data_IF_169018495703
#
_entry.id   IF_169018495703
#
_cell.length_a   1.000
_cell.length_b   1.000
_cell.length_c   1.000
_cell.angle_alpha   90.00
_cell.angle_beta   90.00
_cell.angle_gamma   90.00
#
_symmetry.space_group_name_H-M   'P 1'
#
loop_
_entity.id
_entity.type
_entity.pdbx_description
1 polymer ?
#
# COMPACT_ATOMS: atom_id res chain seq x y z
N UNK A 1 41.62 8.47 47.64
CA UNK A 1 41.60 7.65 46.81
C UNK A 1 40.58 7.75 45.68
N UNK A 2 41.77 8.57 44.26
CA UNK A 2 40.86 9.26 43.33
C UNK A 2 39.96 8.23 42.44
N UNK A 3 38.79 8.98 42.16
CA UNK A 3 38.10 8.46 41.04
C UNK A 3 39.13 9.06 40.14
N UNK A 4 39.70 8.10 39.04
CA UNK A 4 39.97 8.48 37.85
C UNK A 4 38.79 9.41 36.66
N UNK A 5 39.30 10.41 36.27
CA UNK A 5 38.08 11.10 35.41
C UNK A 5 38.68 10.11 34.11
N UNK A 6 37.61 9.66 33.34
CA UNK A 6 37.32 9.26 32.11
C UNK A 6 37.86 10.40 31.31
N UNK A 7 38.63 10.48 30.86
CA UNK A 7 38.98 11.75 29.67
C UNK A 7 38.80 11.31 28.15
N UNK A 8 37.56 11.63 28.43
CA UNK A 8 36.47 10.97 27.21
C UNK A 8 37.19 12.33 25.80
N UNK A 9 38.29 11.83 25.58
CA UNK A 9 39.19 12.83 24.11
C UNK A 9 37.94 13.00 23.48
N UNK A 10 37.15 14.19 23.00
CA UNK A 10 36.95 14.56 21.82
C UNK A 10 37.11 14.13 20.94
N UNK A 11 36.04 13.10 19.92
CA UNK A 11 36.70 12.62 18.90
C UNK A 11 36.86 14.09 17.91
N UNK A 12 36.53 15.09 17.97
CA UNK A 12 36.48 16.40 17.17
C UNK A 12 37.96 17.16 17.76
N UNK A 13 38.94 16.49 18.51
CA UNK A 13 39.86 17.37 18.88
C UNK A 13 41.71 16.05 18.22
N UNK A 14 40.88 15.37 17.49
CA UNK A 14 42.10 13.89 17.30
C UNK A 14 42.26 14.38 15.68
N UNK A 15 43.50 14.26 15.27
CA UNK A 15 44.57 13.96 14.37
C UNK A 15 43.90 13.21 13.50
N UNK A 16 44.20 13.22 12.03
CA UNK A 16 43.75 12.66 11.16
C UNK A 16 44.21 11.02 11.43
N UNK A 17 45.21 10.91 12.09
CA UNK A 17 45.57 9.35 11.65
C UNK A 17 45.39 9.12 13.07
N UNK A 18 45.16 9.80 14.88
CA UNK A 18 44.58 9.27 15.78
C UNK A 18 42.87 9.16 14.74
N UNK A 19 41.92 9.70 14.46
CA UNK A 19 40.64 9.20 13.84
C UNK A 19 40.42 7.53 13.02
N UNK A 20 41.64 7.57 12.21
CA UNK A 20 41.85 6.34 11.72
C UNK A 20 42.27 5.40 12.30
N UNK A 21 43.21 4.92 13.42
CA UNK A 21 43.46 4.31 14.75
C UNK A 21 42.17 4.33 15.45
N UNK A 22 41.35 5.30 15.73
CA UNK A 22 39.85 4.84 17.09
C UNK A 22 38.61 4.57 15.99
N UNK A 23 38.59 5.24 14.60
CA UNK A 23 37.57 3.97 13.79
C UNK A 23 38.34 1.76 13.27
N UNK A 24 39.41 2.18 13.85
CA UNK A 24 39.37 0.53 13.32
C UNK A 24 39.49 -0.11 15.04
N UNK A 25 39.57 0.58 15.51
CA UNK A 25 40.67 -0.51 16.92
C UNK A 25 39.83 -0.28 18.13
N UNK A 26 39.38 1.07 18.10
CA UNK A 26 38.96 1.35 19.83
C UNK A 26 37.40 -0.16 19.92
N UNK A 27 37.85 -0.24 21.49
CA UNK A 27 36.51 -1.04 21.54
C UNK A 27 35.71 -0.62 21.92
N UNK A 28 35.13 0.29 21.75
CA UNK A 28 33.67 1.07 22.47
C UNK A 28 33.02 1.40 20.54
N UNK A 29 32.45 0.76 20.24
CA UNK A 29 31.57 0.95 19.13
C UNK A 29 30.88 2.68 19.04
N UNK A 30 31.04 2.95 20.30
CA UNK A 30 30.49 4.73 19.89
C UNK A 30 31.52 5.55 19.91
N UNK A 31 32.66 4.86 20.18
CA UNK A 31 33.82 6.06 20.18
C UNK A 31 33.89 5.40 18.72
N UNK A 32 34.03 4.44 17.51
CA UNK A 32 34.33 4.21 16.40
C UNK A 32 33.63 4.95 15.81
N UNK A 33 32.03 5.39 15.73
CA UNK A 33 31.48 5.69 15.13
C UNK A 33 31.48 7.47 15.09
N UNK A 34 31.59 8.33 16.24
CA UNK A 34 32.17 9.49 16.13
C UNK A 34 33.17 9.22 16.01
N UNK A 35 34.47 8.96 15.38
CA UNK A 35 35.25 9.13 14.77
C UNK A 35 35.07 8.82 12.94
N UNK A 36 34.88 7.60 13.05
CA UNK A 36 33.45 7.88 11.17
C UNK A 36 33.20 9.16 11.08
N UNK A 37 32.50 9.20 11.94
CA UNK A 37 31.41 10.89 10.93
C UNK A 37 32.62 12.03 10.65
N UNK A 38 33.78 12.00 11.18
CA UNK A 38 35.00 12.87 11.23
C UNK A 38 36.15 12.62 9.82
N UNK A 39 35.86 11.29 9.04
CA UNK A 39 36.48 10.66 7.92
C UNK A 39 35.54 11.15 6.71
N UNK A 40 36.45 11.93 5.90
CA UNK A 40 36.45 11.53 4.70
C UNK A 40 36.52 10.59 3.57
N UNK A 41 37.88 10.16 4.08
CA UNK A 41 38.62 8.65 3.04
C UNK A 41 37.15 7.59 2.79
N UNK A 42 37.22 7.99 1.41
CA UNK A 42 36.20 6.91 0.92
C UNK A 42 36.28 5.62 1.20
N UNK A 43 37.66 4.95 0.60
CA UNK A 43 38.39 3.77 1.05
C UNK A 43 37.97 3.16 2.29
N UNK A 44 38.25 4.27 3.47
CA UNK A 44 38.31 3.53 4.74
C UNK A 44 37.00 3.64 5.23
N UNK A 45 35.86 4.46 4.52
CA UNK A 45 34.66 4.15 5.17
C UNK A 45 33.93 2.97 4.88
N UNK A 46 34.46 2.45 3.19
CA UNK A 46 34.07 1.45 2.81
C UNK A 46 34.16 0.57 3.62
N UNK A 47 36.09 0.47 4.02
CA UNK A 47 36.45 -0.92 5.33
C UNK A 47 35.09 -0.96 6.16
N UNK A 48 35.32 -0.26 6.66
CA UNK A 48 34.67 0.10 8.12
C UNK A 48 32.59 -0.15 7.75
N UNK A 49 32.58 0.09 6.50
CA UNK A 49 31.23 -0.54 6.22
C UNK A 49 30.76 -2.15 5.83
N UNK A 50 32.25 -2.57 5.78
CA UNK A 50 32.14 -3.99 4.88
C UNK A 50 32.39 -4.63 6.52
N UNK A 51 33.07 -4.20 7.49
CA UNK A 51 34.14 -5.10 8.93
C UNK A 51 33.73 -5.03 9.93
N UNK A 52 32.94 -3.66 10.22
CA UNK A 52 32.40 -3.62 11.75
C UNK A 52 31.67 -4.12 12.16
N UNK A 53 31.89 -4.98 13.08
CA UNK A 53 31.42 -5.99 13.68
C UNK A 53 29.88 -5.37 14.41
N UNK A 54 30.03 -3.70 14.96
CA UNK A 54 28.58 -3.38 15.36
C UNK A 54 27.99 -2.57 13.87
N UNK A 55 26.59 -3.01 13.62
CA UNK A 55 25.86 -2.65 12.70
C UNK A 55 25.38 -0.92 12.82
N UNK A 56 25.90 -0.53 14.11
CA UNK A 56 25.53 1.17 14.28
C UNK A 56 27.29 1.95 13.37
N UNK A 57 27.99 1.90 13.81
CA UNK A 57 29.26 1.85 13.11
C UNK A 57 29.54 1.34 11.61
N UNK A 58 28.96 0.46 11.16
CA UNK A 58 28.63 0.43 9.69
C UNK A 58 27.50 1.19 9.05
N UNK A 59 26.97 1.21 9.31
CA UNK A 59 25.51 2.24 9.34
C UNK A 59 26.09 3.71 8.93
N UNK A 60 26.66 4.06 10.29
CA UNK A 60 27.47 5.39 10.37
C UNK A 60 28.32 5.58 8.99
N UNK A 61 28.99 4.92 8.61
CA UNK A 61 29.75 4.63 7.57
C UNK A 61 29.47 5.04 6.30
N UNK A 62 28.40 4.17 5.91
CA UNK A 62 27.45 4.04 4.99
C UNK A 62 26.81 5.16 4.22
N UNK A 63 26.49 5.68 5.55
CA UNK A 63 25.60 7.14 5.39
C UNK A 63 26.54 8.43 4.55
N UNK A 64 27.79 8.00 4.60
CA UNK A 64 28.76 8.91 4.34
C UNK A 64 29.80 8.09 2.85
N UNK A 65 29.55 7.12 2.55
CA UNK A 65 29.92 6.60 1.27
C UNK A 65 29.04 6.67 -0.26
N UNK A 66 29.82 7.56 -1.14
CA UNK A 66 29.11 8.10 -2.13
C UNK A 66 29.19 6.82 -3.36
N UNK A 67 30.15 6.01 -3.35
CA UNK A 67 30.31 4.86 -4.25
C UNK A 67 28.88 4.50 -4.51
N UNK A 68 28.12 4.24 -5.76
CA UNK A 68 26.84 3.96 -5.75
C UNK A 68 27.09 2.31 -5.93
N UNK A 69 27.87 1.95 -6.75
CA UNK A 69 27.81 0.22 -6.66
C UNK A 69 28.02 -0.59 -5.39
N UNK A 70 29.22 -0.02 -4.50
CA UNK A 70 29.28 -0.34 -3.03
C UNK A 70 28.20 -0.15 -2.07
N UNK A 71 27.43 0.93 -2.58
CA UNK A 71 25.89 1.19 -1.85
C UNK A 71 25.26 -0.02 -2.22
N UNK A 72 25.08 -0.19 -3.66
CA UNK A 72 23.91 -1.77 -4.18
C UNK A 72 24.22 -2.87 -3.41
N UNK A 73 25.84 -2.99 -3.45
CA UNK A 73 26.15 -4.35 -2.46
C UNK A 73 25.86 -4.45 -1.37
N UNK A 74 25.86 -3.17 -0.52
CA UNK A 74 25.43 -3.30 1.02
C UNK A 74 24.08 -3.08 1.05
N UNK A 75 23.23 -2.57 0.01
CA UNK A 75 21.80 -2.90 0.56
C UNK A 75 21.29 -4.29 0.00
N UNK A 76 22.10 -5.20 -0.96
CA UNK A 76 21.87 -6.59 -0.74
C UNK A 76 22.29 -7.44 0.04
N UNK A 77 23.00 -7.29 1.04
CA UNK A 77 23.84 -8.24 1.32
C UNK A 77 24.59 -7.71 2.75
N UNK A 78 24.03 -6.54 2.99
CA UNK A 78 24.66 -6.06 5.06
C UNK A 78 23.33 -7.13 5.68
N UNK A 79 24.00 -7.86 6.64
CA UNK A 79 23.12 -8.85 7.53
C UNK A 79 22.32 -7.89 8.46
N UNK A 80 22.61 -6.48 8.59
CA UNK A 80 21.51 -5.51 9.34
C UNK A 80 20.84 -4.89 8.55
N UNK A 81 19.11 -4.44 9.05
CA UNK A 81 18.45 -3.93 8.20
C UNK A 81 18.72 -2.46 8.13
N UNK A 82 19.06 -1.68 9.32
CA UNK A 82 19.65 -0.44 9.31
C UNK A 82 21.10 0.24 8.44
N UNK A 83 21.14 -0.83 8.15
CA UNK A 83 22.71 -0.49 7.33
C UNK A 83 22.25 -0.85 5.65
N UNK A 84 21.43 -2.17 5.40
CA UNK A 84 20.81 -1.76 4.12
C UNK A 84 19.77 -0.56 3.90
N UNK A 85 19.13 0.07 4.63
CA UNK A 85 18.48 0.69 4.94
C UNK A 85 19.35 2.11 4.27
N UNK A 86 20.06 2.91 4.86
CA UNK A 86 21.19 3.82 4.93
C UNK A 86 21.94 3.85 3.57
N UNK A 87 22.58 2.14 2.81
CA UNK A 87 22.30 2.40 1.45
C UNK A 87 21.42 2.63 0.42
N UNK A 88 20.19 2.01 0.84
CA UNK A 88 19.03 2.34 -0.23
C UNK A 88 19.10 4.14 0.00
N UNK A 89 18.95 4.39 1.05
CA UNK A 89 19.14 6.18 1.40
C UNK A 89 19.90 6.42 0.37
N UNK A 90 20.82 6.39 0.48
CA UNK A 90 22.11 7.53 -0.63
C UNK A 90 22.18 6.71 -1.84
N UNK A 91 21.15 5.65 -2.59
CA UNK A 91 21.44 5.83 -4.05
C UNK A 91 20.11 6.08 -3.92
N UNK A 92 20.50 7.10 -5.92
CA UNK A 92 19.56 7.89 -6.35
C UNK A 92 18.67 7.59 -7.41
N UNK A 93 19.58 6.74 -7.89
CA UNK A 93 18.67 6.27 -9.27
C UNK A 93 18.01 5.02 -9.78
N UNK A 94 16.65 5.58 -9.99
CA UNK A 94 15.23 4.55 -9.96
C UNK A 94 15.70 3.42 -10.38
N UNK A 95 16.71 3.28 -11.95
CA UNK A 95 16.53 1.38 -12.16
C UNK A 95 17.71 0.78 -11.74
N UNK A 96 18.60 1.44 -10.45
CA UNK A 96 19.36 0.91 -9.40
C UNK A 96 18.84 0.64 -8.52
N UNK A 97 17.93 1.21 -7.88
CA UNK A 97 16.52 0.89 -6.70
C UNK A 97 16.19 -0.34 -7.13
N UNK A 98 15.47 -0.16 -8.81
CA UNK A 98 14.78 -1.43 -9.37
C UNK A 98 15.36 -2.75 -9.21
N UNK A 99 16.76 -2.58 -9.41
CA UNK A 99 17.35 -3.90 -9.42
C UNK A 99 18.06 -4.36 -7.66
N UNK A 100 18.06 -3.02 -6.96
CA UNK A 100 17.84 -3.93 -5.62
C UNK A 100 16.62 -4.79 -5.40
N UNK A 101 15.22 -4.15 -5.98
CA UNK A 101 14.10 -4.73 -5.32
C UNK A 101 13.93 -6.63 -5.69
N UNK A 102 14.74 -6.30 -7.00
CA UNK A 102 14.50 -7.87 -7.50
C UNK A 102 15.43 -8.73 -7.45
N UNK A 103 16.95 -8.11 -6.48
CA UNK A 103 17.41 -9.30 -5.62
C UNK A 103 17.07 -9.56 -4.50
N UNK A 104 15.98 -8.75 -4.15
CA UNK A 104 16.03 -9.01 -2.59
C UNK A 104 14.68 -8.83 -1.99
N UNK A 105 13.30 -9.59 -3.04
CA UNK A 105 12.14 -9.74 -2.48
C UNK A 105 11.84 -10.65 -1.45
N UNK A 106 12.70 -11.75 -1.24
CA UNK A 106 12.62 -12.05 0.25
C UNK A 106 12.79 -11.18 1.43
N UNK A 107 13.08 -10.01 1.32
CA UNK A 107 12.91 -8.41 2.34
C UNK A 107 12.25 -7.71 1.87
N UNK A 108 10.85 -7.93 2.11
CA UNK A 108 9.41 -7.02 1.84
C UNK A 108 10.33 -5.45 2.45
N UNK A 109 11.09 -5.19 3.27
CA UNK A 109 11.26 -3.43 4.05
C UNK A 109 11.69 -2.89 3.72
N UNK A 110 12.92 -3.21 2.95
CA UNK A 110 14.06 -3.21 1.92
C UNK A 110 13.33 -2.80 0.44
N UNK A 111 12.37 -3.99 -0.18
CA UNK A 111 11.49 -3.39 -1.32
C UNK A 111 10.83 -2.22 -1.18
N UNK A 112 10.14 -2.04 -0.18
CA UNK A 112 9.19 -0.90 0.51
C UNK A 112 10.12 0.12 0.39
N UNK A 113 11.47 0.22 0.98
CA UNK A 113 11.64 1.42 1.30
C UNK A 113 12.59 2.06 0.25
N UNK A 114 13.04 0.71 -1.20
CA UNK A 114 13.59 1.35 -2.50
C UNK A 114 12.65 1.99 -3.26
N UNK A 115 11.02 1.52 -3.54
CA UNK A 115 10.06 1.38 -4.00
C UNK A 115 9.51 2.73 -3.33
N UNK A 116 9.66 3.40 -2.44
CA UNK A 116 9.23 4.90 -1.57
C UNK A 116 10.28 6.03 -2.09
N UNK A 117 11.22 5.62 -3.28
CA UNK A 117 12.30 6.51 -3.69
C UNK A 117 12.08 6.37 -5.03
N UNK A 118 11.32 5.62 -5.86
CA UNK A 118 11.41 5.54 -7.39
C UNK A 118 10.37 6.46 -7.77
N UNK A 119 10.44 7.30 -8.36
CA UNK A 119 9.71 8.36 -8.81
C UNK A 119 9.36 8.12 -10.14
N UNK A 120 10.49 7.40 -11.14
CA UNK A 120 9.71 7.09 -12.81
C UNK A 120 8.71 6.38 -12.78
N UNK A 121 7.99 6.68 -13.47
CA UNK A 121 6.59 5.82 -14.08
C UNK A 121 6.85 4.79 -14.83
N UNK A 122 8.25 4.33 -15.52
CA UNK A 122 7.94 4.11 -16.65
C UNK A 122 8.94 2.54 -15.47
N UNK A 123 9.76 3.10 -14.58
CA UNK A 123 10.44 1.78 -13.88
C UNK A 123 9.60 1.21 -12.73
N UNK A 124 8.58 2.18 -12.21
CA UNK A 124 7.12 1.49 -11.21
C UNK A 124 6.55 0.49 -12.27
N UNK A 125 6.14 1.04 -13.64
CA UNK A 125 5.45 -0.05 -14.56
C UNK A 125 6.27 -1.53 -14.51
N UNK A 126 7.73 -0.91 -14.83
CA UNK A 126 7.63 -2.57 -15.15
C UNK A 126 8.00 -3.55 -13.83
N UNK A 127 8.70 -2.90 -12.76
CA UNK A 127 8.05 -3.47 -11.38
C UNK A 127 7.16 -3.97 -11.30
N UNK A 128 5.77 -3.47 -11.34
CA UNK A 128 4.72 -3.93 -11.45
C UNK A 128 4.44 -5.27 -12.46
N UNK A 129 5.05 -5.39 -13.25
CA UNK A 129 4.57 -6.56 -14.20
C UNK A 129 6.11 -7.67 -13.79
N UNK A 130 7.05 -7.27 -13.66
CA UNK A 130 8.51 -8.38 -13.25
C UNK A 130 8.11 -8.74 -11.93
N UNK A 131 7.48 -8.10 -10.74
CA UNK A 131 7.34 -8.82 -9.12
C UNK A 131 6.74 -9.89 -9.10
N UNK A 132 6.82 -10.76 -8.46
CA UNK A 132 6.23 -12.25 -8.13
C UNK A 132 5.50 -11.93 -6.67
N UNK A 133 6.30 -11.07 -5.85
CA UNK A 133 5.89 -11.28 -4.06
C UNK A 133 4.29 -10.37 -4.77
N UNK A 134 3.55 -10.97 -3.74
CA UNK A 134 2.07 -10.26 -3.63
C UNK A 134 2.08 -8.63 -3.06
N UNK A 135 2.81 -8.77 -2.02
CA UNK A 135 2.90 -7.91 -0.73
C UNK A 135 4.12 -6.62 -1.20
N UNK A 136 5.08 -7.03 -1.94
CA UNK A 136 5.68 -5.95 -2.76
C UNK A 136 5.48 -5.55 -3.90
N UNK A 137 4.77 -6.12 -4.70
CA UNK A 137 3.44 -5.76 -5.68
C UNK A 137 2.64 -5.01 -5.25
N UNK A 138 1.98 -5.31 -4.57
CA UNK A 138 0.74 -3.85 -3.99
C UNK A 138 1.56 -3.08 -3.33
N UNK A 139 3.31 -3.02 -2.95
CA UNK A 139 3.56 -1.55 -2.23
C UNK A 139 3.74 -1.27 -3.77
N UNK A 140 4.65 -1.40 -5.09
CA UNK A 140 4.92 -1.14 -6.16
C UNK A 140 3.56 -0.40 -6.79
N UNK A 141 2.40 -0.98 -6.34
CA UNK A 141 1.21 -0.12 -6.69
C UNK A 141 1.26 1.12 -6.45
N UNK A 142 1.33 1.11 -4.81
CA UNK A 142 1.13 1.58 -3.83
C UNK A 142 2.05 3.15 -4.14
N UNK A 143 3.49 3.01 -4.71
CA UNK A 143 4.34 3.94 -4.83
C UNK A 143 3.74 4.91 -6.05
N UNK A 144 3.16 3.85 -7.04
CA UNK A 144 2.51 5.10 -8.12
C UNK A 144 1.92 6.21 -7.66
N UNK A 145 2.08 7.21 -8.47
CA UNK A 145 1.43 8.65 -8.19
C UNK A 145 0.11 9.15 -9.34
N UNK A 146 0.79 8.72 -10.57
CA UNK A 146 0.55 8.84 -11.83
C UNK A 146 -1.01 8.54 -12.12
N UNK A 147 -1.67 9.11 -12.46
CA UNK A 147 -2.96 8.65 -12.57
C UNK A 147 -3.36 7.94 -14.05
N UNK A 148 -2.83 8.11 -14.94
CA UNK A 148 -2.45 7.98 -16.24
C UNK A 148 -1.97 6.74 -16.22
N UNK A 149 -1.17 6.03 -15.58
CA UNK A 149 -0.69 4.87 -15.07
C UNK A 149 -1.26 4.13 -13.97
N UNK A 150 -1.84 4.47 -13.42
CA UNK A 150 -2.37 3.69 -12.29
C UNK A 150 -3.90 3.18 -13.39
N UNK A 151 -4.08 4.57 -14.06
CA UNK A 151 -5.51 4.05 -14.95
C UNK A 151 -5.70 2.67 -16.32
N UNK A 152 -4.20 3.07 -16.35
CA UNK A 152 -3.36 2.13 -17.24
C UNK A 152 -3.72 0.52 -16.40
N UNK A 153 -2.89 0.83 -15.74
CA UNK A 153 -3.03 -0.75 -14.96
C UNK A 153 -4.06 -1.11 -14.41
N UNK A 154 -5.16 -0.74 -13.92
CA UNK A 154 -6.45 -0.71 -13.72
C UNK A 154 -7.13 -1.43 -14.59
N UNK A 155 -6.85 -1.10 -15.56
CA UNK A 155 -8.22 -1.62 -17.13
C UNK A 155 -7.59 -2.66 -17.30
N UNK A 156 -5.62 -2.50 -17.64
CA UNK A 156 -5.06 -3.39 -18.40
C UNK A 156 -3.98 -4.92 -17.90
N UNK A 157 -3.93 -4.92 -16.71
CA UNK A 157 -3.53 -6.18 -15.85
C UNK A 157 -3.96 -7.02 -15.62
N UNK A 158 -3.28 -8.11 -16.32
CA UNK A 158 -3.60 -10.04 -16.01
C UNK A 158 -4.18 -10.01 -14.45
N UNK A 159 -3.32 -9.48 -13.27
CA UNK A 159 -3.98 -10.09 -11.95
C UNK A 159 -4.85 -8.83 -11.54
N UNK A 160 -5.68 -9.41 -11.31
CA UNK A 160 -7.06 -8.65 -10.43
C UNK A 160 -6.73 -8.05 -9.50
N UNK A 161 -5.94 -8.89 -8.76
CA UNK A 161 -5.14 -8.23 -7.05
C UNK A 161 -4.34 -6.52 -7.65
N UNK A 162 -4.09 -6.36 -8.88
CA UNK A 162 -3.02 -6.08 -8.96
C UNK A 162 -3.88 -4.38 -9.77
N UNK A 163 -5.35 -4.71 -10.78
CA UNK A 163 -6.11 -3.85 -10.73
C UNK A 163 -6.69 -3.23 -9.94
N UNK A 164 -7.30 -4.02 -8.97
CA UNK A 164 -7.98 -4.00 -8.17
C UNK A 164 -7.08 -2.38 -6.71
N UNK A 165 -5.92 -2.81 -6.48
CA UNK A 165 -4.70 -1.84 -5.85
C UNK A 165 -5.08 -0.78 -6.60
N UNK A 166 -4.70 -0.54 -7.97
CA UNK A 166 -4.76 0.26 -8.84
C UNK A 166 -5.80 1.43 -8.48
N UNK A 167 -6.79 0.58 -8.84
CA UNK A 167 -8.32 1.00 -8.51
C UNK A 167 -8.48 1.85 -7.34
N UNK A 168 -7.80 1.53 -6.19
CA UNK A 168 -7.79 2.37 -4.99
C UNK A 168 -7.51 3.74 -5.00
N UNK A 169 -6.67 3.97 -6.01
CA UNK A 169 -5.64 5.45 -5.81
C UNK A 169 -6.39 5.74 -7.38
N UNK A 170 -7.77 5.31 -8.12
CA UNK A 170 -8.08 6.21 -9.06
C UNK A 170 -9.01 7.48 -8.39
N UNK A 171 -9.16 8.31 -9.42
CA UNK A 171 -10.58 9.15 -8.91
C UNK A 171 -11.11 9.73 -9.79
N UNK A 172 -10.42 9.68 -11.39
CA UNK A 172 -11.30 9.74 -12.57
C UNK A 172 -12.35 8.93 -12.57
N UNK A 173 -13.59 9.34 -12.93
CA UNK A 173 -14.83 9.55 -12.89
C UNK A 173 -15.00 8.05 -14.23
N UNK A 174 -14.73 9.18 -15.05
CA UNK A 174 -15.14 7.96 -16.59
C UNK A 174 -14.18 6.62 -16.49
N UNK A 175 -12.97 7.11 -15.95
CA UNK A 175 -12.21 5.68 -15.82
C UNK A 175 -12.88 4.19 -14.47
N UNK A 176 -13.37 4.99 -13.72
CA UNK A 176 -14.26 4.39 -12.44
C UNK A 176 -15.35 3.54 -13.68
N UNK A 177 -16.17 4.18 -14.02
CA UNK A 177 -17.29 3.94 -14.64
C UNK A 177 -17.02 2.67 -15.82
N UNK A 178 -16.23 3.15 -16.18
CA UNK A 178 -15.69 1.94 -18.04
C UNK A 178 -15.27 0.52 -17.10
N UNK A 179 -14.39 0.99 -15.94
CA UNK A 179 -14.07 -0.51 -14.96
C UNK A 179 -15.24 -0.90 -14.59
N UNK A 180 -16.01 -0.41 -14.07
CA UNK A 180 -17.16 -0.91 -13.26
C UNK A 180 -18.23 -1.88 -14.44
N UNK A 181 -18.32 -1.56 -15.59
CA UNK A 181 -18.90 -2.00 -16.52
C UNK A 181 -18.21 -2.94 -17.51
N UNK A 182 -17.08 -3.04 -17.09
CA UNK A 182 -16.61 -4.10 -18.46
C UNK A 182 -15.15 -4.83 -17.76
N UNK A 183 -15.04 -4.41 -16.74
CA UNK A 183 -13.88 -5.26 -16.37
C UNK A 183 -14.04 -6.67 -15.82
N UNK A 184 -13.74 -8.08 -16.21
CA UNK A 184 -13.82 -9.28 -16.58
C UNK A 184 -14.23 -9.94 -15.22
N UNK A 185 -13.28 -9.66 -14.03
CA UNK A 185 -13.18 -9.91 -12.75
C UNK A 185 -14.44 -8.83 -11.89
N UNK A 186 -16.02 -9.56 -11.46
CA UNK A 186 -16.85 -9.04 -10.42
C UNK A 186 -16.53 -8.45 -9.23
N UNK A 187 -15.50 -8.90 -8.29
CA UNK A 187 -14.61 -7.84 -7.35
C UNK A 187 -13.95 -6.87 -7.78
N UNK A 188 -13.34 -6.66 -9.08
CA UNK A 188 -12.59 -5.27 -9.44
C UNK A 188 -14.03 -4.41 -9.60
N UNK A 189 -14.77 -4.93 -10.78
CA UNK A 189 -16.48 -4.34 -11.17
C UNK A 189 -16.97 -3.99 -9.60
N UNK A 190 -17.19 -4.59 -8.61
CA UNK A 190 -17.59 -4.14 -7.40
C UNK A 190 -16.50 -2.84 -6.68
N UNK A 191 -15.59 -3.09 -6.51
CA UNK A 191 -14.74 -2.32 -6.15
C UNK A 191 -15.02 -0.62 -6.91
N UNK A 192 -15.31 -0.72 -7.91
CA UNK A 192 -14.88 0.80 -9.07
C UNK A 192 -16.50 1.31 -8.84
N UNK A 193 -17.56 0.51 -8.69
CA UNK A 193 -18.83 0.60 -7.92
C UNK A 193 -19.21 1.34 -7.10
N UNK A 194 -17.84 1.07 -6.16
CA UNK A 194 -18.06 2.00 -4.51
C UNK A 194 -17.65 2.85 -4.41
N UNK A 195 -16.78 3.59 -5.69
CA UNK A 195 -15.99 4.69 -6.09
C UNK A 195 -16.53 6.10 -6.94
N UNK A 196 -17.82 5.34 -7.52
CA UNK A 196 -18.76 6.12 -8.55
C UNK A 196 -19.75 7.28 -7.59
N UNK A 197 -19.77 8.38 -8.24
CA UNK A 197 -20.32 9.33 -7.43
C UNK A 197 -21.64 9.07 -8.66
N UNK A 198 -21.93 8.79 -9.55
CA UNK A 198 -23.12 9.14 -10.40
C UNK A 198 -24.41 8.23 -9.91
N UNK A 199 -25.36 8.76 -9.37
CA UNK A 199 -26.15 7.70 -9.30
C UNK A 199 -27.10 6.97 -10.23
N UNK A 200 -27.02 7.56 -11.69
CA UNK A 200 -28.11 6.68 -12.90
C UNK A 200 -27.09 5.80 -13.10
N UNK A 201 -25.76 6.19 -13.16
CA UNK A 201 -24.88 4.77 -13.10
C UNK A 201 -25.04 3.88 -11.92
N UNK A 202 -24.63 3.92 -10.63
CA UNK A 202 -25.06 3.10 -9.77
C UNK A 202 -26.87 2.40 -10.13
N UNK A 203 -27.45 2.68 -10.35
CA UNK A 203 -28.76 2.81 -10.92
C UNK A 203 -28.99 1.73 -11.81
N UNK A 204 -28.48 1.68 -13.04
CA UNK A 204 -28.06 0.67 -13.90
C UNK A 204 -27.17 -0.33 -13.54
N UNK A 205 -26.37 -0.18 -12.85
CA UNK A 205 -25.48 -1.48 -12.42
C UNK A 205 -26.25 -2.47 -11.30
N UNK A 206 -27.05 -1.81 -10.43
CA UNK A 206 -27.88 -2.29 -9.69
C UNK A 206 -28.71 -3.27 -10.57
N UNK A 207 -29.38 -2.77 -11.03
CA UNK A 207 -30.19 -3.44 -11.91
C UNK A 207 -29.85 -4.87 -13.38
N UNK A 208 -28.38 -4.37 -13.58
CA UNK A 208 -27.86 -4.94 -15.10
C UNK A 208 -26.95 -6.09 -14.72
N UNK A 209 -25.85 -4.99 -13.74
CA UNK A 209 -24.79 -6.32 -13.77
C UNK A 209 -24.94 -7.37 -13.60
N UNK A 210 -24.14 -8.81 -14.17
CA UNK A 210 -24.47 -9.90 -14.36
C UNK A 210 -24.08 -10.62 -13.11
N UNK A 211 -23.48 -10.01 -12.02
CA UNK A 211 -23.18 -10.85 -10.55
C UNK A 211 -24.12 -9.74 -9.64
N UNK A 212 -24.26 -10.97 -8.86
CA UNK A 212 -25.40 -10.41 -7.63
C UNK A 212 -24.26 -10.19 -6.54
N UNK A 213 -23.09 -9.99 -6.40
CA UNK A 213 -22.30 -9.24 -5.66
C UNK A 213 -22.08 -7.83 -6.00
N UNK A 214 -21.48 -7.59 -7.62
CA UNK A 214 -21.44 -6.37 -7.99
C UNK A 214 -23.14 -5.57 -8.10
N UNK A 215 -23.96 -6.70 -8.26
CA UNK A 215 -26.00 -5.47 -7.74
C UNK A 215 -25.69 -4.85 -6.56
N UNK A 216 -25.92 -6.29 -5.38
CA UNK A 216 -25.94 -5.65 -4.43
C UNK A 216 -24.50 -4.92 -3.74
N UNK A 217 -23.41 -4.11 -4.14
CA UNK A 217 -22.51 -3.61 -3.46
C UNK A 217 -23.38 -1.94 -4.18
N UNK A 218 -23.50 -2.00 -5.54
CA UNK A 218 -24.47 -0.67 -6.09
C UNK A 218 -25.67 -0.08 -4.89
N UNK A 219 -26.30 -1.38 -4.87
CA UNK A 219 -27.85 -1.43 -4.06
C UNK A 219 -27.43 -0.44 -2.74
N UNK A 220 -26.07 -1.13 -2.18
CA UNK A 220 -25.83 -0.13 -0.71
C UNK A 220 -25.45 1.45 -0.71
N UNK A 221 -25.54 1.65 -2.04
CA UNK A 221 -25.51 3.44 -2.55
C UNK A 221 -26.56 3.96 -3.13
N UNK A 222 -27.18 3.25 -3.30
CA UNK A 222 -28.83 3.50 -3.75
C UNK A 222 -29.93 4.05 -2.53
N UNK A 223 -30.21 5.55 -2.49
CA UNK A 223 -31.09 6.37 -1.31
C UNK A 223 -32.45 6.44 -1.63
N UNK A 224 -32.60 6.04 -3.79
CA UNK A 224 -33.90 6.44 -4.26
C UNK A 224 -34.88 5.05 -3.51
N UNK A 225 -35.47 5.78 -2.62
CA UNK A 225 -36.58 4.56 -1.83
C UNK A 225 -37.50 3.77 -2.97
N UNK A 226 -37.67 4.02 -4.44
CA UNK A 226 -38.70 3.39 -5.55
C UNK A 226 -37.86 2.07 -6.19
N UNK A 227 -36.65 2.67 -5.86
CA UNK A 227 -35.67 1.73 -7.01
C UNK A 227 -35.13 1.09 -5.76
N UNK A 228 -34.87 0.84 -4.44
CA UNK A 228 -34.87 0.20 -3.25
C UNK A 228 -35.99 -1.05 -3.11
N UNK A 229 -37.62 -0.57 -2.95
CA UNK A 229 -38.26 -1.33 -3.77
C UNK A 229 -38.43 -2.17 -4.68
N UNK A 230 -37.94 -1.46 -6.19
CA UNK A 230 -38.46 -2.79 -7.11
C UNK A 230 -37.51 -3.26 -7.24
N UNK A 231 -35.97 -3.19 -6.66
CA UNK A 231 -35.13 -4.69 -6.56
C UNK A 231 -35.60 -5.17 -5.36
N UNK A 232 -35.83 -4.46 -4.06
CA UNK A 232 -36.38 -6.05 -3.23
C UNK A 232 -37.33 -6.95 -4.01
N UNK A 233 -37.81 -6.38 -5.03
CA UNK A 233 -39.15 -7.39 -5.40
C UNK A 233 -39.08 -7.68 -6.51
N UNK A 234 -37.67 -7.77 -7.18
CA UNK A 234 -37.65 -7.96 -8.67
C UNK A 234 -36.24 -8.39 -8.83
N UNK A 235 -35.55 -8.47 -7.96
CA UNK A 235 -34.02 -8.90 -8.06
C UNK A 235 -33.88 -10.95 -8.04
N UNK A 236 -33.51 -10.82 -9.02
CA UNK A 236 -33.18 -12.40 -9.40
C UNK A 236 -32.77 -13.48 -7.95
N UNK A 237 -31.53 -12.56 -7.38
CA UNK A 237 -30.79 -12.65 -6.13
C UNK A 237 -31.01 -12.73 -4.40
N UNK A 238 -31.40 -13.22 -3.97
CA UNK A 238 -31.80 -13.26 -2.55
C UNK A 238 -30.66 -12.03 -1.78
N UNK A 239 -29.71 -12.39 -1.98
CA UNK A 239 -28.61 -11.35 -1.36
C UNK A 239 -28.98 -10.00 -1.48
N UNK A 240 -29.02 -9.49 -2.91
CA UNK A 240 -29.39 -8.38 -3.28
C UNK A 240 -31.04 -7.97 -2.43
N UNK A 241 -32.05 -8.69 -2.98
CA UNK A 241 -32.88 -8.25 -2.52
C UNK A 241 -32.97 -7.62 -1.23
N UNK A 242 -32.18 -8.75 0.06
CA UNK A 242 -32.01 -8.38 1.02
C UNK A 242 -31.49 -6.96 1.34
N UNK A 243 -29.85 -6.76 0.76
CA UNK A 243 -29.13 -5.64 1.03
C UNK A 243 -30.32 -4.59 0.09
N UNK A 244 -31.39 -4.44 -0.20
CA UNK A 244 -32.50 -3.13 -0.69
C UNK A 244 -33.10 -2.80 0.60
N UNK A 245 -33.80 -4.01 1.27
CA UNK A 245 -34.65 -3.94 1.82
C UNK A 245 -33.77 -3.29 2.78
N UNK A 246 -32.63 -3.85 3.17
CA UNK A 246 -31.62 -3.06 4.64
C UNK A 246 -31.54 -1.64 4.36
N UNK A 247 -31.38 -0.99 3.01
CA UNK A 247 -31.40 0.18 2.82
C UNK A 247 -32.37 1.28 2.94
N UNK A 248 -33.48 0.43 2.81
CA UNK A 248 -34.80 1.18 3.07
C UNK A 248 -34.89 1.32 4.56
N UNK A 249 -34.86 3.16 4.98
CA UNK A 249 -35.04 4.06 6.21
C UNK A 249 -36.54 4.39 6.44
N UNK A 250 -37.65 4.30 5.45
CA UNK A 250 -38.64 4.90 5.08
C UNK A 250 -39.84 3.88 6.07
N UNK A 251 -40.06 4.06 7.85
CA UNK A 251 -40.68 3.13 8.21
C UNK A 251 -42.62 3.15 7.99
N UNK A 252 -43.02 4.01 7.67
CA UNK A 252 -44.02 4.37 6.62
C UNK A 252 -44.59 3.09 5.58
N UNK A 253 -43.38 3.30 4.83
CA UNK A 253 -43.38 2.15 3.50
C UNK A 253 -42.94 0.92 3.91
N UNK A 254 -42.09 0.77 4.75
CA UNK A 254 -41.97 -0.68 5.62
C UNK A 254 -43.03 -1.20 6.15
N UNK A 255 -44.25 -0.53 6.73
CA UNK A 255 -45.55 -1.10 7.30
C UNK A 255 -46.34 -1.22 6.19
N UNK A 256 -46.43 -0.39 5.18
CA UNK A 256 -47.24 -0.81 4.12
C UNK A 256 -46.71 -1.72 3.18
N UNK A 257 -45.44 -2.11 3.00
CA UNK A 257 -44.94 -3.09 2.56
C UNK A 257 -45.48 -4.15 3.09
N UNK A 258 -44.98 -4.76 3.91
CA UNK A 258 -45.11 -5.45 4.99
C UNK A 258 -46.95 -6.27 5.02
N UNK A 259 -48.21 -4.71 4.62
CA UNK A 259 -49.61 -5.25 4.31
C UNK A 259 -49.52 -5.85 3.51
N UNK A 260 -49.13 -5.51 2.07
CA UNK A 260 -48.92 -5.32 0.59
C UNK A 260 -48.35 -6.70 0.20
N UNK A 261 -47.41 -7.23 1.00
CA UNK A 261 -46.37 -8.04 0.37
C UNK A 261 -46.86 -9.78 1.15
N UNK A 262 -47.48 -10.55 0.33
CA UNK A 262 -47.58 -11.98 1.07
C UNK A 262 -46.40 -12.46 0.72
N UNK A 263 -45.18 -12.99 0.44
CA UNK A 263 -44.12 -13.47 0.95
C UNK A 263 -43.75 -13.37 2.47
N UNK A 264 -43.63 -14.41 2.56
CA UNK A 264 -43.39 -15.04 4.58
C UNK A 264 -42.55 -14.38 4.58
N UNK A 265 -41.53 -14.76 3.32
CA UNK A 265 -39.55 -13.74 3.62
C UNK A 265 -39.70 -12.58 3.97
N UNK A 266 -40.24 -11.69 3.06
CA UNK A 266 -40.21 -10.49 2.66
C UNK A 266 -40.31 -10.23 3.95
N UNK A 267 -41.88 -10.38 4.43
CA UNK A 267 -42.82 -10.09 5.97
C UNK A 267 -41.38 -9.76 7.29
N UNK A 268 -40.71 -10.90 7.38
CA UNK A 268 -40.06 -10.99 8.12
C UNK A 268 -39.06 -10.63 8.12
N UNK A 269 -38.30 -10.21 7.34
CA UNK A 269 -37.12 -9.02 7.19
C UNK A 269 -37.57 -7.91 7.14
N UNK A 270 -38.97 -7.54 6.68
CA UNK A 270 -39.46 -5.97 6.89
C UNK A 270 -39.61 -5.69 8.76
N UNK A 271 -40.04 -6.59 9.21
CA UNK A 271 -40.20 -6.82 11.13
C UNK A 271 -38.94 -6.70 11.62
N UNK A 272 -37.87 -7.20 11.46
CA UNK A 272 -36.69 -7.33 11.76
C UNK A 272 -35.76 -5.80 11.04
N UNK A 273 -36.30 -5.36 9.92
CA UNK A 273 -35.85 -3.63 9.84
C UNK A 273 -36.42 -2.74 10.73
N UNK A 274 -37.34 -2.11 10.94
CA UNK A 274 -39.08 -1.96 11.65
C UNK A 274 -37.86 -1.85 12.91
N UNK A 275 -37.84 -3.48 13.25
CA UNK A 275 -37.10 -3.37 14.57
C UNK A 275 -35.96 -2.84 15.03
N UNK A 276 -34.90 -3.18 13.88
CA UNK A 276 -33.42 -2.49 13.89
C UNK A 276 -33.94 -1.21 13.80
N UNK A 277 -35.11 -0.62 13.63
CA UNK A 277 -34.80 1.49 13.37
C UNK A 277 -35.82 1.95 14.44
N UNK A 278 -35.94 0.79 15.51
CA UNK A 278 -36.93 1.00 16.54
C UNK A 278 -38.46 1.22 16.42
N UNK A 279 -38.97 1.10 15.57
CA UNK A 279 -40.41 1.41 14.86
C UNK A 279 -41.18 -0.03 15.28
N UNK A 280 -42.56 0.52 16.21
CA UNK A 280 -43.37 -0.94 16.50
C UNK A 280 -44.10 -0.93 15.25
N UNK A 281 -44.31 -1.86 14.74
CA UNK A 281 -45.65 -2.54 13.67
C UNK A 281 -47.09 -2.34 14.05
#
# INVERSE_FOLDING_TARGET
MEKAGQNHENAKNLSPAQLVEQALQDADYSKRAEAVKLIDDQELLIRVAQNDPDYYVRQTAVERITDQEVLVKIACQDKDYYVRLAAVKGITDGKTLSGIIMKSQGDYYICKDALNKITDNDVLAALVEALTDRDIKSAAVQAITDQDLLAHIARNNNDFYVRSDALKKINDQEVLIQIARHDSDYYVRALAVQQIDDPEVIRVIAFEDPDYFVRGQAVTRISDVRVLQQIMLEDTDFEVRQKALANIDDGELLKQLFSDIQDSWIQRKIKLRLDELGIQM
#
